data_IF_884693878738
#
_entry.id   IF_884693878738
#
_cell.length_a   1.000
_cell.length_b   1.000
_cell.length_c   1.000
_cell.angle_alpha   90.00
_cell.angle_beta   90.00
_cell.angle_gamma   90.00
#
_symmetry.space_group_name_H-M   'P 1'
#
loop_
_entity.id
_entity.type
_entity.pdbx_description
1 polymer ?
#
# COMPACT_ATOMS: atom_id res chain seq x y z
N UNK A 1 31.01 19.38 5.73
CA UNK A 1 31.12 18.16 5.91
C UNK A 1 29.35 17.86 6.70
N UNK A 2 28.80 17.42 5.80
CA UNK A 2 27.43 16.82 6.68
C UNK A 2 27.77 16.29 7.92
N UNK A 3 27.10 16.91 9.06
CA UNK A 3 26.74 15.86 9.98
C UNK A 3 25.58 14.49 9.76
N UNK A 4 25.99 13.58 10.47
CA UNK A 4 25.45 12.35 10.37
C UNK A 4 24.02 12.19 10.26
N UNK A 5 23.64 13.31 10.93
CA UNK A 5 22.13 13.88 11.15
C UNK A 5 21.46 14.79 9.63
N UNK A 6 22.55 14.90 9.10
CA UNK A 6 21.98 15.88 8.21
C UNK A 6 21.97 14.88 6.22
N UNK A 7 21.98 13.51 6.79
CA UNK A 7 21.63 12.60 5.46
C UNK A 7 20.74 11.75 5.58
N UNK A 8 19.60 11.26 4.53
CA UNK A 8 18.86 10.29 4.44
C UNK A 8 19.06 9.01 4.55
N UNK A 9 19.41 8.13 5.34
CA UNK A 9 19.94 6.76 5.57
C UNK A 9 18.32 5.87 5.23
N UNK A 10 18.66 4.47 5.02
CA UNK A 10 17.95 3.52 4.68
C UNK A 10 17.54 3.03 6.26
N UNK A 11 16.24 2.87 6.55
CA UNK A 11 15.52 3.03 8.02
C UNK A 11 16.36 3.62 8.86
N UNK A 12 17.11 4.50 8.89
CA UNK A 12 17.26 5.74 10.54
C UNK A 12 16.98 5.43 11.81
N UNK A 13 15.50 5.83 11.32
CA UNK A 13 14.66 5.77 12.35
C UNK A 13 14.38 4.59 13.10
N UNK A 14 14.66 3.69 12.44
CA UNK A 14 14.65 2.08 13.00
C UNK A 14 15.60 1.96 14.05
N UNK A 15 15.38 1.27 15.65
CA UNK A 15 15.94 0.81 16.40
C UNK A 15 16.50 -0.32 16.14
N UNK A 16 15.82 -0.96 15.59
CA UNK A 16 16.52 -2.20 15.30
C UNK A 16 17.47 -2.67 14.05
N UNK A 17 17.77 -0.96 13.53
CA UNK A 17 18.90 -0.93 11.94
C UNK A 17 19.74 -0.07 12.80
N UNK A 18 19.31 1.09 13.49
CA UNK A 18 20.37 1.98 13.70
C UNK A 18 20.01 2.66 14.85
N UNK A 19 21.11 2.84 15.79
CA UNK A 19 21.06 3.17 17.48
C UNK A 19 22.06 4.30 17.96
N UNK A 20 21.06 5.79 17.90
CA UNK A 20 21.65 6.54 18.56
C UNK A 20 22.49 6.60 19.59
N UNK A 21 24.19 7.13 19.62
CA UNK A 21 24.81 7.20 20.17
C UNK A 21 25.80 8.16 20.36
N UNK A 22 26.49 8.57 21.30
CA UNK A 22 27.47 9.39 21.14
C UNK A 22 29.23 8.91 21.20
N UNK A 23 29.81 8.97 20.48
CA UNK A 23 31.32 8.04 19.92
C UNK A 23 32.15 8.81 20.02
N UNK A 24 33.40 8.40 21.13
CA UNK A 24 34.83 9.62 21.18
C UNK A 24 35.27 9.68 20.48
N UNK A 25 35.45 10.72 20.36
CA UNK A 25 36.43 11.87 18.93
C UNK A 25 35.72 11.46 17.41
N UNK A 26 34.28 11.04 17.65
CA UNK A 26 33.68 11.71 16.67
C UNK A 26 33.45 13.89 16.55
N UNK A 27 33.43 14.09 15.58
CA UNK A 27 33.54 15.55 15.62
C UNK A 27 31.64 16.18 15.31
N UNK A 28 31.11 14.95 15.62
CA UNK A 28 29.30 15.13 16.01
C UNK A 28 28.70 14.98 17.28
N UNK A 29 27.58 14.83 17.93
CA UNK A 29 27.28 14.96 19.44
C UNK A 29 26.68 13.63 19.23
N UNK A 30 26.24 12.96 18.37
CA UNK A 30 25.62 11.34 18.26
C UNK A 30 26.42 10.89 16.70
N UNK A 31 26.25 10.10 16.40
CA UNK A 31 26.53 8.72 15.25
C UNK A 31 25.78 7.64 15.48
N UNK A 32 25.50 7.25 14.42
CA UNK A 32 24.95 5.62 14.04
C UNK A 32 24.04 4.87 15.18
N UNK A 33 24.61 3.79 15.67
CA UNK A 33 25.24 2.85 15.59
C UNK A 33 24.15 1.37 14.51
N UNK A 34 24.68 1.11 13.13
CA UNK A 34 23.96 -0.05 12.56
C UNK A 34 23.66 -1.43 13.28
N UNK A 35 22.83 -1.78 13.94
CA UNK A 35 22.11 -3.10 14.23
C UNK A 35 22.36 -4.46 13.05
N UNK A 36 21.71 -4.56 12.15
CA UNK A 36 21.32 -5.42 10.99
C UNK A 36 20.91 -4.66 9.93
N UNK A 37 21.68 -4.93 8.51
CA UNK A 37 21.06 -4.60 7.60
C UNK A 37 21.29 -5.88 6.03
N UNK A 38 20.67 -5.92 5.13
CA UNK A 38 21.11 -6.67 4.32
C UNK A 38 21.51 -5.74 2.79
N UNK A 39 21.38 -4.31 2.83
CA UNK A 39 21.77 -4.03 1.52
C UNK A 39 22.06 -2.18 2.58
N UNK A 40 22.55 -1.17 2.07
CA UNK A 40 22.85 0.16 2.37
C UNK A 40 22.61 1.23 1.36
N UNK A 41 22.22 2.17 2.02
CA UNK A 41 21.74 3.24 1.23
C UNK A 41 21.69 4.37 2.56
N UNK A 42 22.65 5.44 2.00
CA UNK A 42 23.29 6.81 2.68
C UNK A 42 23.00 7.94 1.46
N UNK A 43 22.19 8.84 1.68
CA UNK A 43 22.07 10.47 0.85
C UNK A 43 22.24 11.39 1.23
N UNK A 44 23.45 12.10 1.28
CA UNK A 44 23.24 13.14 1.56
C UNK A 44 23.02 14.95 0.40
N UNK A 45 22.82 15.60 0.95
CA UNK A 45 22.30 16.72 0.53
C UNK A 45 23.09 18.17 0.91
N UNK A 46 24.08 18.73 -0.12
CA UNK A 46 25.06 20.19 0.17
C UNK A 46 24.45 21.22 -0.77
N UNK A 47 24.05 22.13 -0.03
CA UNK A 47 24.09 23.81 -0.66
C UNK A 47 25.66 23.75 -1.26
N UNK A 48 25.37 24.31 -2.26
CA UNK A 48 26.74 24.71 -3.14
C UNK A 48 27.39 26.16 -2.64
N UNK A 49 26.37 27.19 -1.79
CA UNK A 49 26.97 28.66 -1.53
C UNK A 49 27.43 27.95 -0.18
N UNK A 50 27.39 27.17 0.25
CA UNK A 50 28.70 27.16 1.42
C UNK A 50 29.72 26.49 1.09
N UNK A 51 30.03 25.93 0.11
CA UNK A 51 31.41 26.01 -1.02
C UNK A 51 31.69 27.34 -1.45
N UNK A 52 33.12 26.96 -1.68
CA UNK A 52 33.91 28.40 -2.62
C UNK A 52 33.44 28.48 -3.96
N UNK A 53 33.52 29.35 -4.57
CA UNK A 53 33.14 29.34 -6.06
C UNK A 53 34.84 29.04 -6.92
N UNK A 54 34.87 28.66 -8.10
CA UNK A 54 35.27 27.98 -8.53
C UNK A 54 36.41 27.43 -8.25
N UNK A 55 36.10 26.12 -7.99
CA UNK A 55 36.76 25.69 -6.66
C UNK A 55 35.99 23.90 -7.23
N UNK A 56 37.33 23.17 -7.72
CA UNK A 56 36.67 21.54 -7.26
C UNK A 56 37.08 20.72 -6.21
N UNK A 57 35.28 20.16 -5.68
CA UNK A 57 35.53 19.37 -4.79
C UNK A 57 35.19 18.33 -5.08
N UNK A 58 36.34 17.19 -3.83
CA UNK A 58 36.30 15.80 -4.08
C UNK A 58 35.05 15.35 -2.55
N UNK A 59 33.81 14.32 -2.98
CA UNK A 59 33.15 13.80 -1.46
C UNK A 59 33.46 12.93 -1.49
N UNK A 60 33.27 12.62 0.10
CA UNK A 60 33.96 11.34 0.68
C UNK A 60 32.85 10.76 1.67
N UNK A 61 32.63 9.37 1.60
CA UNK A 61 32.18 9.07 3.05
C UNK A 61 32.99 8.66 4.03
N UNK A 62 32.76 8.80 5.07
CA UNK A 62 33.71 8.69 5.98
C UNK A 62 33.20 7.47 7.20
N UNK A 63 33.34 6.56 7.59
CA UNK A 63 33.07 5.75 8.20
C UNK A 63 33.96 4.87 8.77
N UNK A 64 33.29 4.06 9.81
CA UNK A 64 34.48 3.12 10.82
C UNK A 64 33.81 2.24 11.13
N UNK A 65 34.43 0.56 11.51
CA UNK A 65 34.02 -0.72 11.87
C UNK A 65 34.45 -0.89 13.14
N UNK A 66 34.01 -1.51 14.10
CA UNK A 66 34.17 -2.67 15.40
C UNK A 66 34.91 -3.99 15.01
N UNK A 67 35.01 -4.41 15.92
CA UNK A 67 36.17 -5.67 16.03
C UNK A 67 34.82 -6.60 15.65
N UNK A 68 35.37 -7.57 15.03
CA UNK A 68 34.22 -8.88 14.48
C UNK A 68 32.66 -8.29 13.28
N UNK A 69 32.97 -7.28 12.83
CA UNK A 69 32.07 -6.99 11.92
C UNK A 69 32.57 -7.73 10.50
N UNK A 70 31.37 -8.42 9.97
CA UNK A 70 31.46 -9.16 8.48
C UNK A 70 29.92 -8.56 7.77
N UNK A 71 30.98 -8.68 6.10
CA UNK A 71 29.65 -7.97 5.27
C UNK A 71 29.97 -7.26 4.02
N UNK A 72 31.02 -6.45 3.93
CA UNK A 72 31.33 -5.63 3.73
C UNK A 72 32.69 -6.15 2.41
N UNK A 73 33.38 -7.40 2.59
CA UNK A 73 34.92 -7.59 2.08
C UNK A 73 34.23 -7.99 0.86
N UNK A 74 33.45 -8.16 -0.07
CA UNK A 74 33.65 -8.65 -0.90
C UNK A 74 32.96 -8.16 -2.34
N UNK A 75 32.07 -6.97 -2.56
CA UNK A 75 31.41 -6.30 -3.54
C UNK A 75 31.40 -5.00 -3.23
N UNK A 76 31.67 -4.32 -4.66
CA UNK A 76 31.68 -2.84 -4.23
C UNK A 76 30.60 -2.07 -4.85
N UNK A 77 30.32 -1.05 -3.53
CA UNK A 77 29.33 -0.54 -3.36
C UNK A 77 29.27 0.92 -4.58
N UNK A 78 27.72 1.17 -5.09
CA UNK A 78 27.54 2.31 -6.00
C UNK A 78 27.53 3.63 -5.33
N UNK A 79 28.95 4.18 -5.14
CA UNK A 79 28.85 6.00 -4.83
C UNK A 79 28.32 6.99 -6.24
N UNK A 80 27.82 7.21 -6.52
CA UNK A 80 27.27 8.61 -6.98
C UNK A 80 27.23 10.68 -6.26
N UNK A 81 27.67 11.22 -7.28
CA UNK A 81 27.00 12.77 -7.13
C UNK A 81 26.36 12.97 -8.35
N UNK A 82 25.48 13.89 -8.33
CA UNK A 82 24.67 14.66 -8.89
C UNK A 82 24.68 16.71 -8.88
N UNK A 83 24.85 16.92 -9.36
CA UNK A 83 25.27 18.15 -8.95
C UNK A 83 23.66 18.99 -9.83
N UNK A 84 22.99 19.95 -9.35
CA UNK A 84 21.97 20.57 -9.73
C UNK A 84 21.61 21.92 -9.77
N UNK A 85 21.81 22.63 -10.63
CA UNK A 85 21.89 24.15 -10.36
C UNK A 85 23.41 24.52 -11.78
N UNK A 86 23.46 25.46 -12.59
CA UNK A 86 23.57 25.93 -13.23
C UNK A 86 23.22 25.12 -15.03
N UNK A 87 23.44 26.02 -16.26
CA UNK A 87 22.44 26.01 -17.21
C UNK A 87 22.70 24.61 -17.98
N UNK A 88 21.41 23.71 -18.01
CA UNK A 88 20.96 22.35 -19.21
C UNK A 88 22.26 21.05 -19.00
N UNK A 89 23.20 21.41 -17.85
CA UNK A 89 23.46 20.06 -17.62
C UNK A 89 24.05 19.93 -16.50
N UNK A 90 23.01 18.64 -15.90
CA UNK A 90 23.20 17.74 -14.46
C UNK A 90 24.19 16.28 -14.94
N UNK A 91 25.54 17.47 -14.46
CA UNK A 91 27.00 16.51 -13.98
C UNK A 91 26.60 15.82 -12.70
N UNK A 92 26.12 14.28 -13.45
CA UNK A 92 26.47 13.31 -13.07
C UNK A 92 27.64 12.58 -13.01
N UNK A 93 28.43 11.70 -11.79
CA UNK A 93 29.55 10.84 -11.68
C UNK A 93 29.25 9.50 -10.95
N UNK A 94 28.86 8.78 -11.34
CA UNK A 94 28.93 7.18 -10.74
C UNK A 94 30.32 6.82 -10.68
N UNK A 95 30.23 6.20 -9.41
CA UNK A 95 31.57 4.85 -9.95
C UNK A 95 31.18 3.66 -8.41
N UNK A 96 32.25 2.98 -8.74
CA UNK A 96 32.03 1.34 -7.20
C UNK A 96 33.44 1.90 -6.61
N UNK A 97 33.02 1.54 -5.45
CA UNK A 97 34.15 1.68 -3.71
C UNK A 97 33.72 0.66 -3.07
N UNK A 98 34.67 0.00 -2.50
CA UNK A 98 34.96 -0.68 -1.78
C UNK A 98 35.02 0.00 0.19
N UNK A 99 34.70 -0.71 0.83
CA UNK A 99 35.03 -0.42 2.56
C UNK A 99 35.28 -1.00 2.95
N UNK A 100 35.69 -2.02 2.86
CA UNK A 100 36.33 -2.94 3.45
C UNK A 100 38.35 -3.24 2.74
N UNK A 101 39.03 -3.43 2.95
CA UNK A 101 40.50 -4.11 2.34
C UNK A 101 41.18 -5.03 2.69
N UNK A 102 40.19 -6.12 3.35
CA UNK A 102 41.15 -7.36 3.93
C UNK A 102 40.93 -8.77 2.77
N UNK A 103 39.75 -8.73 1.92
CA UNK A 103 39.29 -9.55 1.17
C UNK A 103 39.98 -9.88 -0.13
N UNK A 104 40.41 -11.36 -0.86
CA UNK A 104 41.19 -11.97 -1.90
C UNK A 104 40.88 -11.37 -3.14
N UNK A 105 40.30 -10.34 -3.32
CA UNK A 105 39.37 -10.04 -4.69
C UNK A 105 39.90 -8.66 -4.92
N UNK A 106 41.33 -7.85 -5.23
CA UNK A 106 41.73 -6.76 -6.02
C UNK A 106 41.18 -6.92 -7.87
N UNK A 107 40.58 -6.10 -8.09
CA UNK A 107 40.31 -5.98 -9.94
C UNK A 107 41.96 -5.70 -10.09
N UNK A 108 42.14 -6.91 -11.61
CA UNK A 108 43.38 -7.08 -11.99
C UNK A 108 44.26 -5.86 -12.49
N UNK A 109 44.18 -4.47 -11.43
CA UNK A 109 45.29 -2.96 -11.97
C UNK A 109 45.78 -2.49 -10.67
N UNK A 110 46.80 -2.90 -10.23
CA UNK A 110 47.37 -2.34 -8.90
C UNK A 110 47.50 -0.98 -8.91
N UNK A 111 47.38 0.25 -10.37
CA UNK A 111 47.15 1.24 -10.12
C UNK A 111 45.69 1.97 -9.63
N UNK A 112 44.86 1.52 -9.77
CA UNK A 112 43.19 1.98 -9.44
C UNK A 112 43.35 1.64 -7.75
N UNK A 113 43.94 1.12 -6.98
CA UNK A 113 43.54 -0.02 -5.86
C UNK A 113 43.41 1.11 -4.34
N UNK A 114 44.35 2.44 -4.73
CA UNK A 114 44.36 3.27 -3.81
C UNK A 114 43.15 4.36 -3.54
N UNK A 115 42.55 4.40 -4.42
CA UNK A 115 41.44 5.57 -4.80
C UNK A 115 39.96 5.32 -4.76
N UNK A 116 39.58 3.85 -4.77
CA UNK A 116 38.37 3.32 -4.59
C UNK A 116 38.43 2.20 -3.54
N UNK A 117 39.17 1.98 -2.73
CA UNK A 117 39.25 1.64 -1.90
C UNK A 117 39.51 2.37 -0.05
N UNK A 118 38.48 2.33 0.81
CA UNK A 118 38.48 3.37 1.68
C UNK A 118 39.63 3.00 3.02
N UNK A 119 40.01 3.73 2.96
CA UNK A 119 41.40 3.81 3.36
C UNK A 119 41.42 4.55 5.27
N UNK A 120 42.58 4.30 6.46
CA UNK A 120 42.12 4.77 7.36
C UNK A 120 43.36 6.12 7.50
N UNK A 121 42.37 6.91 8.06
CA UNK A 121 42.35 8.47 8.14
C UNK A 121 43.34 8.82 9.87
N UNK A 122 44.14 9.40 10.14
CA UNK A 122 44.99 9.71 11.32
C UNK A 122 44.02 9.73 12.53
N UNK A 123 42.90 9.90 12.60
CA UNK A 123 41.55 9.88 13.72
C UNK A 123 41.35 8.80 14.08
N UNK A 124 41.69 7.21 12.85
CA UNK A 124 41.15 6.28 13.04
C UNK A 124 39.67 6.01 12.24
N UNK A 125 39.41 6.70 12.12
CA UNK A 125 37.99 6.69 10.89
C UNK A 125 38.46 6.56 9.67
N UNK A 126 37.72 5.56 8.51
CA UNK A 126 37.58 5.32 7.17
C UNK A 126 37.18 6.29 6.45
N UNK A 127 37.80 6.59 5.55
CA UNK A 127 37.37 7.61 3.93
C UNK A 127 37.88 6.87 2.64
N UNK A 128 36.62 7.36 1.96
CA UNK A 128 36.69 6.64 0.50
C UNK A 128 36.28 7.42 -0.46
N UNK A 129 36.69 7.99 -1.79
CA UNK A 129 36.41 9.04 -2.79
C UNK A 129 35.53 8.81 -3.75
N UNK A 130 33.74 9.09 -3.52
CA UNK A 130 32.74 9.09 -3.94
C UNK A 130 33.19 9.66 -5.25
N UNK A 131 33.96 10.56 -5.84
CA UNK A 131 33.73 11.67 -6.94
C UNK A 131 33.89 12.49 -6.73
N UNK A 132 34.61 13.88 -8.02
CA UNK A 132 34.88 15.13 -7.82
C UNK A 132 34.08 15.93 -8.67
N UNK A 133 33.48 17.13 -8.14
CA UNK A 133 32.64 18.05 -8.82
C UNK A 133 33.20 19.31 -8.89
N UNK A 134 33.03 20.25 -9.68
CA UNK A 134 33.06 21.49 -10.03
C UNK A 134 31.92 22.63 -9.14
N UNK A 135 32.16 23.22 -8.56
CA UNK A 135 31.31 24.46 -7.92
C UNK A 135 31.64 25.64 -9.06
N UNK A 136 30.80 26.37 -9.79
CA UNK A 136 31.20 27.26 -10.31
C UNK A 136 31.24 28.60 -9.30
N UNK A 137 30.01 28.67 -8.54
CA UNK A 137 29.66 29.91 -8.05
C UNK A 137 28.56 30.47 -9.10
N UNK A 138 26.90 30.38 -8.14
CA UNK A 138 25.98 30.68 -9.18
C UNK A 138 26.01 32.24 -9.28
N UNK A 139 26.09 32.83 -10.75
CA UNK A 139 26.14 34.21 -11.36
C UNK A 139 25.27 34.78 -10.42
N UNK A 140 23.84 34.44 -10.52
CA UNK A 140 22.36 34.93 -9.90
C UNK A 140 22.11 34.98 -9.04
N UNK A 141 22.96 34.54 -8.04
CA UNK A 141 21.55 33.95 -6.74
C UNK A 141 20.95 32.46 -6.37
N UNK A 142 20.82 32.41 -7.88
CA UNK A 142 20.55 30.57 -7.73
C UNK A 142 21.23 30.00 -7.56
N UNK A 143 20.74 29.22 -6.14
CA UNK A 143 21.75 28.05 -5.44
C UNK A 143 21.70 27.19 -5.99
N UNK A 144 22.31 26.40 -6.26
CA UNK A 144 23.12 24.98 -6.60
C UNK A 144 22.88 24.19 -5.71
N UNK A 145 22.48 22.95 -6.01
CA UNK A 145 22.31 21.70 -4.75
C UNK A 145 23.36 20.43 -5.41
N UNK A 146 23.85 19.99 -4.23
CA UNK A 146 25.10 18.47 -4.27
C UNK A 146 24.27 17.52 -3.55
N UNK A 147 23.64 16.40 -4.43
CA UNK A 147 23.37 15.43 -4.04
C UNK A 147 24.69 14.34 -4.21
N UNK A 148 25.25 13.30 -3.09
CA UNK A 148 25.70 12.53 -2.91
C UNK A 148 25.00 11.33 -2.40
N UNK A 149 25.43 10.13 -2.82
CA UNK A 149 24.75 8.81 -2.31
C UNK A 149 25.59 7.69 -2.63
N UNK A 150 25.52 6.88 -1.39
CA UNK A 150 26.36 5.39 -1.49
C UNK A 150 24.94 4.33 -1.72
N UNK A 151 25.02 3.59 -2.41
CA UNK A 151 23.72 2.24 -3.13
C UNK A 151 24.71 0.96 -2.71
N UNK A 152 24.20 0.27 -2.10
CA UNK A 152 24.79 -1.38 -2.29
C UNK A 152 23.93 -2.14 -2.69
N UNK A 153 24.23 -2.77 -3.94
CA UNK A 153 23.44 -3.71 -4.45
C UNK A 153 23.07 -5.03 -3.37
N UNK A 154 21.94 -6.07 -3.66
CA UNK A 154 22.14 -7.24 -2.57
C UNK A 154 23.01 -7.84 -2.28
N UNK A 155 23.05 -8.66 -1.47
CA UNK A 155 23.86 -9.79 -1.16
C UNK A 155 23.09 -11.05 0.48
N UNK A 156 23.34 -11.86 0.20
CA UNK A 156 23.45 -13.16 0.51
C UNK A 156 23.24 -13.56 2.00
N UNK A 157 24.14 -12.30 2.99
CA UNK A 157 24.31 -12.33 4.55
C UNK A 157 24.26 -10.90 4.73
N UNK A 158 23.70 -10.86 6.37
CA UNK A 158 23.59 -10.08 6.68
C UNK A 158 24.78 -8.99 7.23
N UNK A 159 24.61 -7.84 7.23
CA UNK A 159 25.27 -6.94 7.99
C UNK A 159 25.43 -6.01 9.11
N UNK A 160 26.23 -5.58 10.23
CA UNK A 160 26.16 -4.77 11.16
C UNK A 160 27.29 -3.70 11.59
N UNK A 161 26.87 -2.81 12.54
CA UNK A 161 27.72 -1.88 12.51
C UNK A 161 28.25 -0.38 12.07
N UNK A 162 27.29 0.24 11.62
CA UNK A 162 27.35 1.37 10.69
C UNK A 162 27.17 2.68 11.11
N UNK A 163 27.98 3.64 10.42
CA UNK A 163 27.82 5.13 11.10
C UNK A 163 26.63 6.48 11.05
N UNK A 164 25.50 6.39 10.62
CA UNK A 164 25.00 7.46 9.96
C UNK A 164 23.56 7.85 10.27
N UNK A 165 22.95 9.39 10.48
CA UNK A 165 22.02 9.55 11.14
C UNK A 165 20.55 10.85 10.65
N UNK A 166 19.04 10.85 10.65
CA UNK A 166 18.45 12.10 11.00
C UNK A 166 17.00 11.98 11.75
N UNK A 167 15.82 12.96 11.83
CA UNK A 167 14.71 13.44 12.37
C UNK A 167 13.87 13.45 12.28
N UNK A 168 12.66 13.43 12.77
CA UNK A 168 11.09 14.21 12.79
C UNK A 168 9.94 14.27 13.67
N UNK A 169 8.99 15.08 13.95
CA UNK A 169 7.50 15.01 14.54
C UNK A 169 7.59 16.13 15.50
N UNK A 170 5.82 16.80 16.01
CA UNK A 170 4.62 16.14 16.15
C UNK A 170 3.43 17.08 16.37
N UNK A 171 2.00 17.80 16.98
CA UNK A 171 1.23 16.52 17.58
C UNK A 171 0.05 17.93 17.85
N UNK A 172 -1.36 16.86 18.54
CA UNK A 172 -1.90 17.62 18.54
C UNK A 172 -2.85 17.07 19.90
N UNK A 173 -4.25 17.98 20.35
CA UNK A 173 -5.30 17.40 21.52
C UNK A 173 -7.01 17.20 21.63
N UNK A 174 -7.28 17.34 22.25
CA UNK A 174 -9.10 16.25 22.48
C UNK A 174 -9.53 17.14 23.55
N UNK A 175 -11.46 16.87 23.41
CA UNK A 175 -12.27 16.79 23.97
C UNK A 175 -13.44 16.28 24.04
N UNK A 176 -15.26 16.14 24.83
CA UNK A 176 -16.03 15.09 25.25
C UNK A 176 -17.24 15.77 24.71
N UNK A 177 -18.24 14.90 25.28
CA UNK A 177 -19.42 15.19 25.04
C UNK A 177 -20.68 14.12 25.73
N UNK A 178 -22.16 14.48 25.83
CA UNK A 178 -23.20 14.18 27.03
C UNK A 178 -24.55 14.14 26.12
N UNK A 179 -25.50 13.07 26.51
CA UNK A 179 -27.05 12.79 25.94
C UNK A 179 -28.22 12.97 27.00
N UNK A 180 -29.22 13.06 25.95
CA UNK A 180 -30.61 13.09 26.27
C UNK A 180 -31.64 12.10 25.51
N UNK A 181 -32.81 11.62 26.10
CA UNK A 181 -33.99 10.81 25.54
C UNK A 181 -35.43 11.17 25.66
N UNK A 182 -36.57 11.05 24.79
CA UNK A 182 -37.62 11.41 24.72
C UNK A 182 -38.60 10.05 24.43
N UNK A 183 -39.84 10.36 24.76
CA UNK A 183 -40.71 9.28 24.63
C UNK A 183 -42.12 9.81 23.80
N UNK A 184 -42.48 8.98 22.52
CA UNK A 184 -44.05 8.96 22.01
C UNK A 184 -44.62 7.78 22.48
N UNK A 185 -46.25 8.24 22.01
CA UNK A 185 -47.55 7.31 22.84
C UNK A 185 -47.98 6.73 20.85
N UNK A 186 -48.99 6.09 21.40
CA UNK A 186 -48.83 4.63 20.35
C UNK A 186 -50.13 4.69 19.39
N UNK A 187 -51.04 5.84 20.17
CA UNK A 187 -52.18 6.37 19.41
C UNK A 187 -52.39 6.73 17.73
N UNK A 188 -51.39 6.62 17.06
CA UNK A 188 -51.10 7.13 15.97
C UNK A 188 -51.30 6.31 14.56
N UNK A 189 -50.77 4.95 14.77
CA UNK A 189 -50.71 3.85 14.07
C UNK A 189 -51.40 3.63 12.57
N UNK A 190 -52.02 3.28 12.53
CA UNK A 190 -52.99 2.22 11.27
C UNK A 190 -53.51 3.67 10.80
N UNK A 191 -52.74 4.20 9.70
CA UNK A 191 -53.18 5.55 8.88
C UNK A 191 -52.28 4.48 7.38
N UNK A 192 -51.38 3.82 7.03
CA UNK A 192 -50.97 3.87 5.56
C UNK A 192 -51.33 3.37 4.81
N UNK A 193 -52.05 2.20 5.20
CA UNK A 193 -53.31 1.32 4.05
C UNK A 193 -54.09 2.57 2.85
N UNK A 194 -54.15 3.83 3.35
CA UNK A 194 -55.50 4.54 3.02
C UNK A 194 -54.26 5.43 1.78
N UNK A 195 -52.80 5.19 1.63
CA UNK A 195 -52.28 6.02 0.72
C UNK A 195 -52.57 5.30 -0.39
N UNK A 196 -52.36 6.40 -1.93
CA UNK A 196 -52.35 5.69 -3.25
C UNK A 196 -50.75 5.16 -3.61
N UNK A 197 -50.94 4.06 -3.99
CA UNK A 197 -49.80 3.04 -4.63
C UNK A 197 -48.22 3.85 -5.36
N UNK A 198 -48.40 4.90 -5.56
CA UNK A 198 -47.62 5.55 -5.98
C UNK A 198 -46.82 6.31 -4.62
N UNK A 199 -47.52 6.99 -3.66
CA UNK A 199 -47.50 7.15 -2.79
C UNK A 199 -46.28 5.99 -1.61
N UNK A 200 -47.11 5.16 -1.58
CA UNK A 200 -46.22 3.59 -0.90
C UNK A 200 -44.80 3.61 -1.79
N UNK A 201 -44.97 3.63 -3.30
CA UNK A 201 -43.91 3.52 -3.86
C UNK A 201 -42.60 4.73 -3.47
N UNK A 202 -43.02 5.79 -3.77
CA UNK A 202 -42.55 7.25 -3.06
C UNK A 202 -41.63 6.86 -1.82
N UNK A 203 -42.36 6.25 -0.82
CA UNK A 203 -41.54 5.65 0.58
C UNK A 203 -40.80 4.39 0.65
N UNK A 204 -41.41 3.48 0.07
CA UNK A 204 -40.17 2.14 -0.01
C UNK A 204 -39.41 2.49 -1.22
N UNK A 205 -38.86 3.97 -1.76
CA UNK A 205 -38.29 3.78 -2.51
C UNK A 205 -36.87 5.10 -1.89
N UNK A 206 -37.20 5.47 -0.34
CA UNK A 206 -36.52 5.86 0.31
C UNK A 206 -35.94 5.02 1.39
N UNK A 207 -36.24 3.49 1.29
CA UNK A 207 -35.96 2.41 2.47
C UNK A 207 -34.86 1.63 1.48
N UNK A 208 -34.31 0.20 2.01
CA UNK A 208 -34.04 -0.44 1.72
C UNK A 208 -34.19 -1.61 0.56
N UNK A 209 -33.61 -2.27 -0.12
CA UNK A 209 -34.47 -3.23 -1.15
C UNK A 209 -34.98 -4.35 -0.18
N UNK A 210 -34.15 -4.32 0.96
CA UNK A 210 -34.45 -5.54 2.01
C UNK A 210 -35.74 -5.04 2.65
N UNK A 211 -35.84 -3.82 2.73
CA UNK A 211 -37.06 -3.16 3.54
C UNK A 211 -38.41 -3.13 2.62
N UNK A 212 -38.32 -2.98 1.25
CA UNK A 212 -39.34 -2.98 0.13
C UNK A 212 -39.62 -4.30 0.13
N UNK A 213 -39.14 -5.57 -0.15
CA UNK A 213 -38.77 -6.73 -0.33
C UNK A 213 -39.51 -7.44 1.27
N UNK A 214 -39.58 -6.88 2.65
CA UNK A 214 -39.96 -7.04 3.45
C UNK A 214 -41.94 -6.32 3.96
N UNK A 215 -41.55 -5.04 2.96
CA UNK A 215 -42.62 -4.77 3.04
C UNK A 215 -44.00 -5.22 2.20
N UNK A 216 -43.58 -6.22 0.79
CA UNK A 216 -44.55 -7.00 0.49
C UNK A 216 -45.21 -7.89 1.24
N UNK A 217 -45.16 -8.34 2.15
CA UNK A 217 -45.53 -8.83 2.55
C UNK A 217 -46.92 -8.53 3.64
N UNK A 218 -46.89 -7.09 3.45
CA UNK A 218 -47.92 -5.92 4.85
C UNK A 218 -49.28 -6.01 3.92
N UNK A 219 -49.41 -6.16 3.06
CA UNK A 219 -50.73 -6.31 1.46
C UNK A 219 -50.34 -6.15 0.40
N UNK A 220 -51.49 -6.38 -0.47
CA UNK A 220 -51.30 -6.80 -2.04
C UNK A 220 -51.06 -5.38 -2.67
N UNK A 221 -51.27 -4.22 -1.54
CA UNK A 221 -51.18 -3.16 -2.21
C UNK A 221 -49.36 -2.18 -2.00
N UNK A 222 -49.04 -3.21 -0.91
CA UNK A 222 -47.42 -2.89 -0.85
C UNK A 222 -46.87 -3.94 -1.60
N UNK A 223 -47.19 -4.88 -1.86
CA UNK A 223 -46.08 -5.86 -2.78
C UNK A 223 -46.38 -4.83 -4.20
N UNK A 224 -47.52 -4.71 -4.64
CA UNK A 224 -47.67 -3.81 -5.87
C UNK A 224 -46.33 -2.70 -5.59
N UNK A 225 -46.56 -1.79 -5.14
CA UNK A 225 -46.00 -0.96 -4.80
C UNK A 225 -44.73 -0.97 -4.88
N UNK A 226 -43.73 -2.99 -3.73
CA UNK A 226 -42.83 -2.87 -3.92
C UNK A 226 -41.68 -3.55 -5.18
N UNK A 227 -42.69 -4.46 -5.86
CA UNK A 227 -42.67 -4.52 -6.89
C UNK A 227 -42.50 -3.80 -8.06
N UNK A 228 -42.75 -2.44 -7.85
CA UNK A 228 -42.23 -1.25 -8.85
C UNK A 228 -41.48 -1.49 -9.70
N UNK A 229 -41.18 -1.03 -10.49
CA UNK A 229 -39.90 -0.07 -11.02
C UNK A 229 -39.32 0.89 -10.70
N UNK A 230 -40.52 1.84 -10.41
CA UNK A 230 -39.74 2.94 -10.00
C UNK A 230 -39.40 2.95 -8.64
N UNK A 231 -39.70 1.96 -7.57
CA UNK A 231 -38.77 1.69 -6.68
C UNK A 231 -37.72 1.42 -6.88
N UNK A 232 -37.84 0.46 -7.99
CA UNK A 232 -36.27 -0.65 -8.25
C UNK A 232 -35.34 0.42 -8.56
N UNK A 233 -35.84 1.51 -9.57
CA UNK A 233 -34.74 2.59 -10.32
C UNK A 233 -34.09 3.47 -8.99
N UNK A 234 -34.46 3.55 -7.91
CA UNK A 234 -34.06 4.64 -6.50
C UNK A 234 -33.19 3.15 -6.29
N UNK A 235 -33.15 1.77 -6.04
CA UNK A 235 -32.47 1.62 -5.70
C UNK A 235 -31.33 0.74 -6.18
N UNK A 236 -31.14 1.18 -7.46
CA UNK A 236 -30.08 0.99 -8.58
C UNK A 236 -28.94 2.42 -8.26
N UNK A 237 -27.47 1.82 -7.91
CA UNK A 237 -26.45 3.28 -8.50
C UNK A 237 -26.32 4.31 -9.64
N UNK A 238 -26.60 5.46 -9.50
CA UNK A 238 -27.24 5.98 -10.34
C UNK A 238 -26.16 5.77 -11.91
N UNK A 239 -25.24 5.76 -11.53
CA UNK A 239 -23.97 5.07 -13.08
C UNK A 239 -24.10 3.56 -13.45
N UNK A 240 -25.72 3.17 -13.36
CA UNK A 240 -25.57 1.21 -13.48
C UNK A 240 -25.31 1.16 -15.08
N UNK A 241 -26.04 2.32 -16.06
CA UNK A 241 -26.15 1.83 -17.10
C UNK A 241 -24.68 2.49 -17.64
N UNK A 242 -23.77 3.39 -17.57
CA UNK A 242 -22.88 3.20 -17.44
C UNK A 242 -21.49 1.89 -16.76
N UNK A 243 -21.77 1.59 -15.92
CA UNK A 243 -21.37 0.07 -15.51
C UNK A 243 -21.83 -1.15 -16.78
N UNK A 244 -22.77 -0.47 -17.08
CA UNK A 244 -23.72 -1.50 -17.90
C UNK A 244 -23.04 -1.56 -19.21
N UNK A 245 -22.65 -0.29 -19.42
CA UNK A 245 -22.10 -0.36 -21.05
C UNK A 245 -20.75 -0.91 -21.79
N UNK A 246 -20.03 -0.95 -20.21
CA UNK A 246 -18.70 -1.18 -19.99
C UNK A 246 -18.41 -2.85 -19.44
N UNK A 247 -19.88 -3.77 -20.29
CA UNK A 247 -19.30 -4.86 -19.40
C UNK A 247 -18.99 -5.90 -20.83
N UNK A 248 -17.87 -6.78 -20.28
CA UNK A 248 -17.06 -7.47 -21.15
C UNK A 248 -17.95 -8.98 -22.11
N UNK A 249 -18.94 -9.04 -21.62
CA UNK A 249 -20.11 -9.85 -22.21
C UNK A 249 -21.20 -9.31 -22.77
N UNK A 250 -21.92 -9.16 -23.30
CA UNK A 250 -23.67 -8.98 -23.47
C UNK A 250 -24.67 -9.61 -22.59
N UNK A 251 -24.53 -9.25 -21.42
CA UNK A 251 -24.95 -9.56 -20.21
C UNK A 251 -26.56 -9.12 -19.81
N UNK A 252 -27.14 -8.33 -20.82
CA UNK A 252 -28.19 -7.84 -20.60
C UNK A 252 -29.86 -8.17 -21.22
N UNK A 253 -29.51 -9.15 -22.59
CA UNK A 253 -30.41 -9.28 -23.59
C UNK A 253 -32.49 -9.82 -23.16
N UNK A 254 -32.18 -10.13 -21.86
CA UNK A 254 -33.11 -11.15 -20.95
C UNK A 254 -33.90 -10.62 -19.92
N UNK A 255 -33.22 -9.29 -19.66
CA UNK A 255 -34.33 -8.62 -18.28
C UNK A 255 -35.43 -8.43 -18.57
N UNK A 256 -36.37 -8.70 -17.48
CA UNK A 256 -37.77 -8.28 -17.57
C UNK A 256 -38.45 -6.86 -16.73
N UNK A 257 -37.50 -6.43 -15.57
CA UNK A 257 -38.16 -5.46 -14.71
C UNK A 257 -36.70 -5.03 -14.02
N UNK A 258 -36.72 -4.02 -13.46
CA UNK A 258 -35.81 -3.27 -13.10
C UNK A 258 -34.98 -3.87 -11.91
N UNK A 259 -36.36 -4.61 -10.93
CA UNK A 259 -36.12 -5.59 -10.32
C UNK A 259 -35.32 -7.22 -10.41
N UNK A 260 -35.44 -8.05 -12.10
CA UNK A 260 -35.08 -8.80 -11.66
C UNK A 260 -33.46 -8.34 -12.35
N UNK A 261 -33.39 -6.96 -13.15
CA UNK A 261 -31.84 -6.25 -13.07
C UNK A 261 -31.11 -6.34 -12.04
N UNK A 262 -31.84 -6.09 -11.20
CA UNK A 262 -30.84 -5.59 -9.70
C UNK A 262 -30.33 -7.14 -9.10
N UNK A 263 -31.54 -7.79 -9.24
CA UNK A 263 -31.12 -9.67 -8.64
C UNK A 263 -30.11 -10.00 -9.58
N UNK A 264 -29.71 -10.38 -10.94
CA UNK A 264 -28.99 -10.54 -11.52
C UNK A 264 -27.31 -9.69 -11.31
N UNK A 265 -27.64 -8.47 -10.67
CA UNK A 265 -26.00 -7.74 -10.87
C UNK A 265 -25.92 -8.11 -8.91
N UNK A 266 -26.68 -8.34 -8.12
CA UNK A 266 -26.51 -9.14 -7.11
C UNK A 266 -26.02 -10.55 -6.77
N UNK A 267 -26.56 -11.51 -8.01
CA UNK A 267 -26.32 -12.58 -7.83
C UNK A 267 -25.44 -13.31 -8.63
N UNK A 268 -25.03 -12.37 -9.40
CA UNK A 268 -23.82 -12.90 -10.63
C UNK A 268 -23.16 -11.21 -11.15
N UNK A 269 -21.40 -11.73 -10.19
CA UNK A 269 -20.50 -10.38 -10.95
C UNK A 269 -20.24 -10.43 -11.94
N UNK A 270 -20.69 -8.69 -12.71
CA UNK A 270 -20.96 -8.47 -14.52
C UNK A 270 -19.19 -7.91 -14.00
N UNK A 271 -18.29 -8.71 -15.44
CA UNK A 271 -17.30 -8.37 -15.48
C UNK A 271 -17.11 -6.88 -16.44
N UNK A 272 -16.64 -6.27 -15.79
CA UNK A 272 -16.49 -4.36 -16.46
C UNK A 272 -14.93 -4.66 -17.20
N UNK A 273 -14.86 -3.74 -18.04
CA UNK A 273 -13.62 -2.64 -18.51
C UNK A 273 -12.70 -3.88 -19.13
N UNK A 274 -12.89 -5.03 -19.67
CA UNK A 274 -12.02 -5.63 -20.65
C UNK A 274 -12.03 -7.06 -19.76
N UNK A 275 -13.14 -7.51 -18.80
CA UNK A 275 -12.98 -8.01 -17.84
C UNK A 275 -11.81 -8.28 -16.79
N UNK A 276 -11.28 -6.99 -16.45
CA UNK A 276 -10.05 -7.04 -15.68
C UNK A 276 -10.53 -6.53 -14.18
N UNK A 277 -11.98 -5.95 -14.03
CA UNK A 277 -12.61 -6.22 -12.82
C UNK A 277 -14.01 -6.37 -13.08
N UNK A 278 -14.17 -6.66 -11.78
CA UNK A 278 -16.00 -7.66 -12.03
C UNK A 278 -16.54 -6.71 -10.82
N UNK A 279 -18.22 -6.31 -10.84
CA UNK A 279 -18.25 -5.02 -10.71
C UNK A 279 -19.84 -6.56 -10.13
N UNK A 280 -20.58 -6.15 -8.80
CA UNK A 280 -21.81 -6.82 -8.11
C UNK A 280 -22.35 -5.86 -6.83
N UNK A 281 -23.59 -6.27 -6.98
CA UNK A 281 -24.78 -5.16 -5.94
C UNK A 281 -24.88 -5.80 -4.58
N UNK A 282 -24.65 -5.35 -3.38
CA UNK A 282 -24.39 -5.72 -2.07
C UNK A 282 -26.13 -5.99 -2.09
N UNK A 283 -26.85 -6.84 -2.07
CA UNK A 283 -28.13 -7.77 -1.91
C UNK A 283 -29.41 -6.86 -1.34
N UNK A 284 -28.85 -6.11 0.08
CA UNK A 284 -29.65 -5.87 1.11
C UNK A 284 -29.77 -4.66 0.76
N UNK A 285 -28.51 -4.00 0.73
CA UNK A 285 -28.67 -2.31 0.34
C UNK A 285 -28.15 -1.36 -1.22
N UNK A 286 -28.55 -2.41 -2.14
CA UNK A 286 -27.98 -1.80 -3.20
C UNK A 286 -26.71 -1.08 -3.56
N UNK A 287 -25.66 -1.13 -2.28
CA UNK A 287 -24.27 -0.52 -2.46
C UNK A 287 -23.74 -1.78 -3.35
N UNK A 288 -22.29 -0.68 -4.15
CA UNK A 288 -21.62 -1.27 -5.17
C UNK A 288 -20.50 -2.12 -4.34
N UNK A 289 -20.42 -3.38 -5.28
CA UNK A 289 -19.01 -4.23 -4.94
C UNK A 289 -18.13 -4.14 -6.20
N UNK A 290 -16.81 -3.90 -5.92
CA UNK A 290 -15.80 -3.92 -6.78
C UNK A 290 -14.72 -4.62 -7.03
N UNK A 291 -14.27 -5.61 -7.24
CA UNK A 291 -13.25 -6.19 -7.59
C UNK A 291 -12.28 -6.00 -8.64
N UNK A 292 -10.54 -5.36 -7.95
CA UNK A 292 -9.51 -5.36 -8.82
C UNK A 292 -9.04 -6.79 -9.10
N UNK A 293 -9.23 -7.10 -10.35
CA UNK A 293 -8.76 -8.43 -10.85
C UNK A 293 -6.93 -8.26 -10.67
N UNK A 294 -6.43 -9.56 -10.30
CA UNK A 294 -4.56 -9.77 -10.27
C UNK A 294 -3.75 -8.97 -11.50
N UNK A 295 -4.61 -8.41 -12.80
CA UNK A 295 -4.04 -8.07 -14.01
C UNK A 295 -4.41 -6.48 -14.03
N UNK A 296 -4.95 -6.02 -12.54
CA UNK A 296 -5.29 -4.64 -12.54
C UNK A 296 -4.43 -3.96 -11.47
N UNK A 297 -3.47 -5.03 -10.31
CA UNK A 297 -2.38 -4.85 -9.18
C UNK A 297 -1.40 -4.79 -9.86
N UNK A 298 -0.81 -3.77 -9.66
CA UNK A 298 0.73 -3.71 -9.29
C UNK A 298 1.20 -5.00 -8.47
N UNK A 299 1.94 -5.93 -9.31
CA UNK A 299 2.55 -7.10 -8.49
C UNK A 299 4.20 -6.13 -8.31
N UNK A 300 5.20 -6.58 -7.97
CA UNK A 300 6.32 -6.73 -7.71
C UNK A 300 6.81 -7.75 -8.27
N UNK A 301 7.79 -7.64 -9.58
CA UNK A 301 8.27 -8.76 -10.67
C UNK A 301 7.25 -9.33 -11.02
N UNK A 302 6.10 -8.48 -11.51
CA UNK A 302 4.69 -9.26 -12.13
C UNK A 302 5.16 -10.06 -13.04
N UNK A 303 6.18 -9.06 -13.75
CA UNK A 303 6.72 -9.00 -15.71
C UNK A 303 7.29 -10.59 -15.41
N UNK A 304 7.88 -10.61 -14.60
CA UNK A 304 9.17 -11.88 -14.39
C UNK A 304 8.54 -13.57 -14.84
N UNK A 305 8.52 -14.11 -15.53
CA UNK A 305 7.73 -15.32 -15.60
C UNK A 305 9.05 -16.00 -14.72
N UNK A 306 10.13 -15.72 -13.88
CA UNK A 306 10.67 -16.61 -12.65
C UNK A 306 9.43 -16.66 -11.61
N UNK A 307 8.93 -15.38 -11.46
CA UNK A 307 8.70 -15.36 -9.87
C UNK A 307 7.00 -15.13 -9.91
N UNK A 308 6.30 -15.38 -11.05
CA UNK A 308 4.90 -15.11 -11.55
C UNK A 308 5.10 -15.67 -12.51
N UNK A 309 3.13 -16.41 -12.57
CA UNK A 309 2.81 -17.18 -13.34
C UNK A 309 1.27 -16.91 -14.08
N UNK A 310 1.16 -16.14 -15.06
CA UNK A 310 -0.22 -15.74 -15.50
C UNK A 310 -1.20 -16.74 -15.87
N UNK A 311 -2.16 -17.46 -15.47
CA UNK A 311 -2.80 -18.46 -15.98
C UNK A 311 -4.50 -18.00 -15.95
N UNK A 312 -5.18 -18.79 -16.75
CA UNK A 312 -6.42 -19.01 -15.84
C UNK A 312 -6.76 -19.51 -15.03
N UNK A 313 -7.86 -20.00 -14.28
CA UNK A 313 -7.74 -20.75 -12.93
C UNK A 313 -9.28 -21.53 -12.78
N UNK A 314 -9.03 -22.54 -12.82
CA UNK A 314 -10.67 -23.04 -12.50
C UNK A 314 -11.60 -22.64 -11.18
N UNK A 315 -12.92 -22.13 -11.56
CA UNK A 315 -13.72 -21.38 -10.71
C UNK A 315 -13.06 -19.87 -10.27
N UNK A 316 -11.97 -18.88 -11.21
CA UNK A 316 -11.96 -18.08 -11.00
C UNK A 316 -12.90 -17.55 -12.09
N UNK A 317 -13.42 -16.18 -11.33
CA UNK A 317 -14.23 -15.37 -11.63
C UNK A 317 -13.66 -14.77 -13.63
N UNK A 318 -12.53 -13.94 -13.43
CA UNK A 318 -11.52 -13.19 -13.87
C UNK A 318 -10.50 -14.81 -14.50
N UNK A 319 -10.10 -13.71 -15.89
CA UNK A 319 -9.94 -14.38 -16.97
C UNK A 319 -7.90 -14.98 -16.51
N UNK A 320 -7.80 -13.99 -15.66
CA UNK A 320 -6.11 -14.73 -15.28
C UNK A 320 -6.32 -14.04 -13.80
N UNK A 321 -5.62 -15.15 -13.33
CA UNK A 321 -4.72 -14.89 -12.26
C UNK A 321 -3.47 -15.45 -11.95
N UNK A 322 -2.76 -13.93 -10.73
CA UNK A 322 -1.18 -14.23 -10.59
C UNK A 322 -0.63 -15.79 -9.66
N UNK A 323 -0.06 -16.82 -9.97
CA UNK A 323 0.59 -17.82 -9.37
C UNK A 323 1.78 -17.51 -9.12
N UNK A 324 2.34 -17.37 -7.88
CA UNK A 324 3.75 -17.42 -7.20
C UNK A 324 4.54 -18.53 -7.74
N UNK A 325 5.45 -18.34 -8.40
CA UNK A 325 6.72 -19.35 -8.24
C UNK A 325 7.94 -19.58 -7.02
N UNK A 326 8.56 -18.38 -7.19
CA UNK A 326 9.48 -17.99 -6.08
C UNK A 326 9.43 -16.88 -5.56
N UNK A 327 9.91 -16.11 -4.89
CA UNK A 327 10.03 -14.28 -4.36
C UNK A 327 10.67 -14.74 -2.95
N UNK A 328 11.46 -13.39 -2.62
CA UNK A 328 12.07 -13.18 -0.95
C UNK A 328 10.76 -12.21 -0.58
N UNK A 329 10.13 -11.54 -1.23
CA UNK A 329 9.42 -10.89 -0.49
C UNK A 329 8.66 -10.28 -1.62
N UNK A 330 7.14 -10.01 -1.03
CA UNK A 330 6.17 -9.27 -1.51
C UNK A 330 5.36 -8.55 -1.62
N UNK A 331 5.19 -7.49 -2.70
CA UNK A 331 4.62 -6.50 -2.75
C UNK A 331 2.90 -7.03 -3.61
N UNK A 332 2.26 -6.25 -3.55
CA UNK A 332 0.81 -6.28 -4.19
C UNK A 332 -0.18 -4.92 -3.67
N UNK A 333 -0.16 -3.90 -5.21
CA UNK A 333 -0.89 -3.02 -4.38
C UNK A 333 -1.94 -2.65 -5.81
N UNK A 334 -3.31 -2.57 -5.05
CA UNK A 334 -4.11 -1.81 -6.18
C UNK A 334 -4.63 -0.51 -6.18
N UNK A 335 -5.32 0.02 -7.00
CA UNK A 335 -5.56 1.37 -7.20
C UNK A 335 -6.77 1.22 -7.92
N UNK A 336 -7.86 1.97 -7.12
CA UNK A 336 -9.39 2.08 -7.37
C UNK A 336 -9.85 3.63 -7.32
N UNK A 337 -10.26 4.35 -8.42
CA UNK A 337 -10.69 5.64 -8.30
C UNK A 337 -12.04 5.45 -7.39
N UNK A 338 -12.36 6.37 -6.18
CA UNK A 338 -13.43 6.10 -5.61
C UNK A 338 -14.96 6.54 -5.94
N UNK A 339 -15.13 7.22 -7.12
CA UNK A 339 -16.18 7.28 -7.77
C UNK A 339 -16.75 6.04 -8.33
N UNK A 340 -15.99 5.35 -8.51
CA UNK A 340 -16.30 3.67 -9.15
C UNK A 340 -17.36 2.89 -7.89
N UNK A 341 -17.42 3.37 -6.50
CA UNK A 341 -18.21 2.67 -5.08
C UNK A 341 -19.48 4.13 -4.84
N UNK A 342 -19.92 3.34 -3.78
CA UNK A 342 -21.24 3.97 -3.84
C UNK A 342 -20.56 5.14 -2.52
N UNK A 343 -20.89 6.11 -2.81
CA UNK A 343 -20.89 7.04 -1.69
C UNK A 343 -21.68 7.57 -0.42
N UNK A 344 -21.06 7.39 0.48
CA UNK A 344 -21.69 7.70 2.12
C UNK A 344 -21.82 5.96 2.46
N UNK A 345 -20.24 5.60 2.14
CA UNK A 345 -20.77 4.07 2.56
C UNK A 345 -19.29 3.56 3.01
N UNK A 346 -18.94 2.64 4.29
CA UNK A 346 -18.06 2.49 4.55
C UNK A 346 -17.80 1.12 3.95
N UNK A 347 -16.59 1.08 3.63
CA UNK A 347 -15.94 0.14 2.68
C UNK A 347 -14.86 -0.85 3.49
N UNK A 348 -14.77 -2.14 3.21
CA UNK A 348 -13.77 -3.05 3.78
C UNK A 348 -12.86 -3.55 2.23
N UNK A 349 -11.69 -3.60 2.52
CA UNK A 349 -11.13 -4.23 1.44
C UNK A 349 -10.65 -5.25 1.82
N UNK A 350 -10.62 -6.39 1.06
CA UNK A 350 -10.45 -7.88 1.15
C UNK A 350 -9.28 -8.36 0.05
N UNK A 351 -7.92 -9.07 0.15
CA UNK A 351 -7.71 -9.91 -0.42
C UNK A 351 -7.59 -11.10 -0.64
N UNK A 352 -8.12 -11.42 -2.30
CA UNK A 352 -8.76 -12.82 -2.64
C UNK A 352 -7.44 -13.46 -3.35
N UNK A 353 -7.45 -15.21 -2.56
CA UNK A 353 -6.13 -15.86 -2.93
C UNK A 353 -6.66 -17.08 -2.69
N UNK A 354 -5.84 -17.99 -3.42
CA UNK A 354 -5.90 -19.77 -2.98
C UNK A 354 -4.65 -19.97 -3.26
N UNK A 355 -4.42 -20.64 -2.30
CA UNK A 355 -2.80 -21.82 -1.83
C UNK A 355 -2.66 -23.31 -2.85
N UNK A 356 -1.89 -23.72 -3.48
CA UNK A 356 -1.28 -24.81 -3.77
C UNK A 356 -1.44 -25.51 -3.14
N UNK A 357 -0.98 -26.74 -3.17
CA UNK A 357 -1.25 -27.94 -2.27
C UNK A 357 0.30 -28.06 -2.09
N UNK A 358 1.46 -27.48 -2.17
CA UNK A 358 2.69 -26.74 -1.22
C UNK A 358 2.60 -25.37 -1.79
N UNK A 359 2.38 -24.77 0.09
CA UNK A 359 2.32 -23.07 -0.09
C UNK A 359 3.78 -23.05 1.15
N UNK A 360 4.73 -22.22 1.27
CA UNK A 360 6.31 -22.24 1.65
C UNK A 360 6.04 -20.02 2.01
N UNK A 361 6.79 -19.93 2.89
CA UNK A 361 7.03 -18.77 3.94
C UNK A 361 6.18 -17.80 4.28
N UNK A 362 4.89 -18.23 4.69
CA UNK A 362 3.67 -17.58 5.03
C UNK A 362 3.43 -17.85 6.54
N UNK A 363 4.17 -18.20 6.85
CA UNK A 363 3.94 -18.67 8.23
C UNK A 363 3.58 -17.59 9.51
N UNK A 364 4.21 -16.40 9.06
CA UNK A 364 3.91 -15.35 9.68
C UNK A 364 3.05 -14.31 9.12
N UNK A 365 2.70 -13.17 10.00
CA UNK A 365 1.68 -12.40 9.03
C UNK A 365 2.56 -11.46 8.06
N UNK A 366 1.42 -10.94 6.71
CA UNK A 366 2.11 -9.89 6.28
C UNK A 366 1.24 -8.62 6.39
N UNK A 367 2.07 -7.45 5.82
CA UNK A 367 1.46 -5.80 6.13
C UNK A 367 0.15 -5.91 5.44
N UNK A 368 -0.48 -5.54 5.83
CA UNK A 368 -1.77 -4.93 4.42
C UNK A 368 -2.63 -3.48 5.27
N UNK A 369 -2.23 -2.54 4.30
CA UNK A 369 -2.68 -1.22 4.38
C UNK A 369 -4.11 -0.91 3.39
N UNK A 370 -4.64 0.18 3.87
CA UNK A 370 -5.84 0.74 3.27
C UNK A 370 -5.69 2.48 2.84
N UNK A 371 -5.62 3.27 1.90
CA UNK A 371 -5.12 4.76 2.00
C UNK A 371 -6.43 5.24 0.90
N UNK A 372 -6.96 6.53 1.40
CA UNK A 372 -7.28 7.34 0.42
C UNK A 372 -5.78 8.41 0.25
N UNK A 373 -6.18 8.90 -1.16
CA UNK A 373 -5.15 9.61 -2.08
C UNK A 373 -6.13 11.02 -2.87
N UNK A 374 -5.14 11.95 -2.65
CA UNK A 374 -6.09 12.85 -3.91
C UNK A 374 -7.10 14.02 -3.20
N UNK A 375 -7.64 13.38 -1.94
CA UNK A 375 -8.78 14.29 -1.40
C UNK A 375 -8.28 15.59 -0.97
N UNK A 376 -9.07 16.43 -0.42
CA UNK A 376 -8.61 18.01 0.47
C UNK A 376 -8.16 17.28 1.26
N UNK A 377 -7.14 18.09 2.26
CA UNK A 377 -6.40 17.59 3.16
C UNK A 377 -7.29 17.90 4.66
N UNK A 378 -7.95 16.78 5.03
CA UNK A 378 -8.74 16.79 6.52
C UNK A 378 -8.92 15.48 6.92
N UNK A 379 -10.04 14.51 6.54
CA UNK A 379 -10.44 13.47 6.53
C UNK A 379 -9.37 12.12 6.62
N UNK A 380 -8.80 12.06 6.94
CA UNK A 380 -8.00 10.73 7.13
C UNK A 380 -8.07 10.10 8.35
N UNK A 381 -8.73 10.46 9.12
CA UNK A 381 -9.29 9.71 11.16
C UNK A 381 -9.95 8.22 10.01
N UNK A 382 -10.71 8.63 9.02
CA UNK A 382 -11.26 7.33 8.69
C UNK A 382 -10.73 6.40 7.87
N UNK A 383 -9.72 6.02 7.52
CA UNK A 383 -8.84 4.98 7.08
C UNK A 383 -8.59 4.14 8.02
N UNK A 384 -8.81 2.82 8.63
CA UNK A 384 -7.52 1.82 9.35
C UNK A 384 -6.29 2.00 9.00
N UNK A 385 -5.90 2.11 10.24
CA UNK A 385 -4.26 1.89 10.26
C UNK A 385 -3.29 0.49 9.76
N UNK A 386 -2.12 0.36 9.13
CA UNK A 386 -1.78 -0.52 8.61
C UNK A 386 -1.93 -2.02 9.96
N UNK A 387 -2.41 -3.31 9.28
CA UNK A 387 -2.15 -4.35 9.97
C UNK A 387 -1.44 -5.51 9.77
N UNK A 388 -1.05 -6.42 10.29
CA UNK A 388 -0.93 -7.66 10.44
C UNK A 388 -1.77 -8.80 9.81
N UNK A 389 -1.91 -9.11 8.73
CA UNK A 389 -2.61 -10.31 8.44
C UNK A 389 -2.02 -11.83 8.23
N UNK A 390 -2.67 -12.85 8.93
CA UNK A 390 -2.18 -13.95 8.13
C UNK A 390 -2.73 -14.70 7.13
N UNK A 391 -2.12 -15.22 5.85
CA UNK A 391 -2.60 -15.33 4.79
C UNK A 391 -2.64 -17.12 5.06
N UNK A 392 -1.93 -18.16 6.16
CA UNK A 392 -2.23 -19.28 6.30
C UNK A 392 -2.39 -19.25 7.50
N UNK A 393 -3.53 -20.42 8.50
CA UNK A 393 -3.54 -20.61 9.98
C UNK A 393 -2.81 -21.76 9.90
N UNK A 394 -1.13 -21.38 10.48
CA UNK A 394 -0.33 -22.73 10.80
C UNK A 394 -0.70 -23.26 12.53
N UNK A 395 -1.56 -22.34 12.91
CA UNK A 395 -1.89 -22.86 14.55
C UNK A 395 -0.57 -22.80 15.66
N UNK A 396 0.33 -22.02 15.36
CA UNK A 396 2.16 -21.60 15.91
C UNK A 396 1.94 -20.71 16.53
N UNK A 397 2.56 -20.45 17.63
CA UNK A 397 2.88 -19.74 18.83
C UNK A 397 2.91 -17.95 18.21
N UNK A 398 2.86 -17.89 17.10
CA UNK A 398 2.48 -16.74 16.24
C UNK A 398 0.96 -16.28 15.71
N UNK A 399 0.04 -17.61 15.48
CA UNK A 399 -1.41 -17.26 15.33
C UNK A 399 -2.03 -16.65 16.10
N UNK A 400 -2.97 -15.50 15.39
CA UNK A 400 -3.77 -14.71 16.84
C UNK A 400 -4.45 -15.34 18.03
N UNK A 401 -4.10 -15.30 19.46
CA UNK A 401 -4.40 -16.03 20.38
C UNK A 401 -5.75 -15.72 20.98
N UNK A 402 -6.52 -15.45 20.52
CA UNK A 402 -7.94 -15.09 20.40
C UNK A 402 -8.71 -15.50 19.13
N UNK A 403 -9.49 -16.55 19.37
CA UNK A 403 -10.43 -17.22 18.42
C UNK A 403 -11.19 -16.13 17.88
N UNK A 404 -11.68 -14.77 18.26
CA UNK A 404 -12.53 -14.06 17.71
C UNK A 404 -11.69 -12.83 16.95
N UNK A 405 -10.93 -13.01 17.29
CA UNK A 405 -10.29 -11.75 16.11
C UNK A 405 -9.77 -12.75 15.11
N UNK A 406 -8.93 -13.66 15.24
CA UNK A 406 -8.24 -14.64 13.91
C UNK A 406 -9.87 -14.82 12.92
N UNK A 407 -11.00 -14.01 13.16
CA UNK A 407 -11.95 -13.95 11.82
C UNK A 407 -11.46 -12.55 10.75
N UNK A 408 -10.60 -12.08 11.35
CA UNK A 408 -10.74 -10.76 10.68
C UNK A 408 -9.43 -10.83 10.39
N UNK A 409 -8.41 -10.70 10.78
CA UNK A 409 -7.10 -10.99 10.91
C UNK A 409 -6.32 -12.27 9.90
N UNK A 410 -6.81 -13.38 9.84
CA UNK A 410 -7.01 -14.60 9.48
C UNK A 410 -7.55 -15.13 8.31
N UNK A 411 -6.96 -15.50 6.84
CA UNK A 411 -7.28 -15.53 5.68
C UNK A 411 -8.01 -16.67 5.71
N UNK A 412 -9.61 -16.72 5.09
CA UNK A 412 -10.47 -17.79 5.88
C UNK A 412 -11.07 -17.91 4.45
N UNK A 413 -12.32 -18.99 4.14
CA UNK A 413 -12.73 -19.69 3.01
C UNK A 413 -13.80 -18.84 2.98
N UNK A 414 -14.75 -18.88 1.75
CA UNK A 414 -15.40 -17.48 1.53
C UNK A 414 -16.63 -18.44 1.07
N UNK A 415 -17.23 -19.48 0.62
CA UNK A 415 -17.97 -20.10 0.23
C UNK A 415 -17.96 -20.62 -1.29
N UNK A 416 -16.95 -20.63 -1.50
CA UNK A 416 -16.74 -20.56 -2.90
C UNK A 416 -15.59 -20.81 -3.55
N UNK A 417 -14.84 -21.31 -3.06
CA UNK A 417 -13.25 -22.23 -2.92
C UNK A 417 -12.19 -21.32 -2.76
N UNK A 418 -12.43 -19.91 -3.07
CA UNK A 418 -11.51 -18.60 -2.45
C UNK A 418 -11.26 -18.62 -1.26
N UNK A 419 -9.81 -18.13 -0.65
CA UNK A 419 -9.99 -17.49 0.44
C UNK A 419 -9.73 -16.03 0.58
N UNK A 420 -10.15 -15.38 1.65
CA UNK A 420 -10.32 -14.03 1.80
C UNK A 420 -9.82 -13.94 2.98
N UNK A 421 -8.96 -12.58 2.97
CA UNK A 421 -8.60 -11.50 4.40
C UNK A 421 -8.98 -10.46 4.15
N UNK A 422 -9.54 -9.49 5.44
CA UNK A 422 -9.53 -7.75 5.51
C UNK A 422 -8.37 -7.36 6.03
N UNK A 423 -8.29 -6.67 4.78
CA UNK A 423 -6.68 -5.97 4.43
C UNK A 423 -6.99 -4.64 5.36
N UNK A 424 -7.95 -3.98 5.57
CA UNK A 424 -7.65 -2.76 5.76
C UNK A 424 -9.48 -1.97 5.74
N UNK A 425 -10.16 -0.98 6.06
CA UNK A 425 -11.70 -0.38 5.57
C UNK A 425 -11.53 1.31 5.69
N UNK A 426 -12.13 1.65 5.06
CA UNK A 426 -12.07 3.05 4.79
C UNK A 426 -13.67 3.56 4.70
N UNK A 427 -13.97 5.06 4.73
CA UNK A 427 -15.34 5.26 4.54
C UNK A 427 -14.64 6.36 3.37
N UNK A 428 -16.14 5.73 2.00
CA UNK A 428 -16.35 6.76 0.99
C UNK A 428 -17.32 7.63 1.22
N UNK A 429 -16.92 9.27 1.22
CA UNK A 429 -17.85 10.40 1.52
C UNK A 429 -18.19 10.89 -0.32
N UNK A 430 -19.22 11.39 -0.18
CA UNK A 430 -19.88 12.04 -1.63
C UNK A 430 -18.89 13.53 -1.83
N UNK A 431 -18.39 13.06 -2.88
CA UNK A 431 -17.26 14.49 -3.61
C UNK A 431 -18.40 15.39 -4.49
N UNK A 432 -17.87 16.52 -4.69
CA UNK A 432 -18.54 17.28 -5.67
C UNK A 432 -17.39 16.94 -6.77
N UNK A 433 -18.31 16.99 -8.26
CA UNK A 433 -17.89 16.41 -9.34
C UNK A 433 -16.64 16.67 -10.00
N UNK A 434 -15.68 17.82 -9.75
CA UNK A 434 -14.47 17.89 -9.87
C UNK A 434 -13.36 17.72 -8.86
N UNK A 435 -14.00 17.01 -7.53
CA UNK A 435 -13.01 16.20 -6.90
C UNK A 435 -12.72 14.89 -6.52
N UNK A 436 -11.70 14.65 -6.97
CA UNK A 436 -11.37 13.05 -7.79
C UNK A 436 -10.59 12.38 -6.65
N UNK A 437 -10.87 11.11 -6.37
CA UNK A 437 -9.82 10.95 -5.02
C UNK A 437 -9.96 9.58 -5.06
N UNK A 438 -8.89 8.78 -4.88
CA UNK A 438 -8.55 7.57 -5.01
C UNK A 438 -8.36 6.48 -4.12
N UNK A 439 -8.72 5.51 -3.75
CA UNK A 439 -8.38 4.27 -2.58
C UNK A 439 -6.81 3.56 -2.99
N UNK A 440 -6.24 3.55 -2.72
CA UNK A 440 -4.85 2.35 -2.84
C UNK A 440 -5.72 1.29 -1.51
N UNK A 441 -4.99 0.03 -1.75
CA UNK A 441 -4.62 -0.92 -1.40
C UNK A 441 -3.21 -1.46 -0.87
N UNK A 442 -3.02 -1.98 -0.64
CA UNK A 442 -1.60 -3.08 -0.49
C UNK A 442 -1.44 -3.97 0.55
N UNK A 443 -0.75 -5.20 0.28
CA UNK A 443 -0.25 -6.32 0.90
C UNK A 443 1.24 -6.35 0.55
N UNK A 444 2.56 -5.97 1.50
CA UNK A 444 3.45 -5.93 1.85
C UNK A 444 4.13 -7.15 2.79
N UNK A 445 4.80 -7.76 2.61
CA UNK A 445 5.93 -8.48 3.14
C UNK A 445 7.23 -8.45 2.83
N UNK A 446 8.06 -6.89 2.71
CA UNK A 446 9.57 -6.71 2.50
C UNK A 446 10.46 -6.51 3.48
N UNK A 447 9.83 -6.66 5.12
CA UNK A 447 10.85 -7.26 6.11
C UNK A 447 11.60 -8.37 6.32
N UNK A 448 11.01 -9.61 5.25
CA UNK A 448 11.57 -10.96 5.72
C UNK A 448 11.82 -11.84 4.77
N UNK A 449 12.89 -11.52 4.24
CA UNK A 449 13.46 -11.94 2.89
C UNK A 449 12.91 -13.53 2.62
N UNK A 450 12.21 -14.45 3.39
CA UNK A 450 12.43 -15.73 3.50
C UNK A 450 11.52 -16.21 2.13
N UNK A 451 12.09 -17.26 1.54
CA UNK A 451 11.71 -17.70 0.08
C UNK A 451 9.93 -18.16 0.06
N UNK A 452 9.14 -17.17 -0.81
CA UNK A 452 7.66 -17.56 -0.82
C UNK A 452 7.05 -18.39 -1.64
N UNK A 453 6.45 -18.99 -1.69
CA UNK A 453 5.96 -19.67 -2.82
C UNK A 453 4.47 -20.42 -2.17
N UNK A 454 3.13 -20.74 -3.82
CA UNK A 454 2.16 -21.16 -3.36
C UNK A 454 0.72 -20.33 -3.15
N UNK A 455 1.07 -19.47 -3.21
CA UNK A 455 0.24 -18.16 -3.60
C UNK A 455 -0.77 -17.97 -4.71
N UNK A 456 -2.25 -17.62 -5.22
CA UNK A 456 -2.43 -17.67 -5.97
C UNK A 456 -3.89 -16.47 -6.19
N UNK A 457 -3.22 -15.56 -6.59
CA UNK A 457 -4.04 -13.87 -5.80
C UNK A 457 -5.39 -13.87 -7.21
N UNK A 458 -6.00 -13.88 -7.24
CA UNK A 458 -7.17 -13.21 -7.74
C UNK A 458 -7.47 -11.87 -8.05
N UNK A 459 -7.51 -11.35 -6.64
CA UNK A 459 -7.92 -9.88 -7.09
C UNK A 459 -7.83 -9.08 -5.33
N UNK A 460 -7.56 -8.22 -5.54
CA UNK A 460 -8.32 -7.09 -4.04
C UNK A 460 -9.79 -6.92 -4.63
N UNK A 461 -10.86 -7.39 -3.30
CA UNK A 461 -12.40 -6.80 -3.32
C UNK A 461 -12.18 -5.92 -2.45
N UNK A 462 -13.36 -4.94 -3.01
CA UNK A 462 -13.90 -3.69 -2.29
C UNK A 462 -15.56 -4.07 -1.60
N UNK A 463 -15.72 -4.18 -0.38
CA UNK A 463 -17.27 -4.30 0.03
C UNK A 463 -17.46 -3.45 0.89
N UNK A 464 -19.28 -3.16 0.89
CA UNK A 464 -19.60 -2.22 1.99
C UNK A 464 -19.97 -3.08 2.64
N UNK A 465 -19.09 -2.75 4.74
CA UNK A 465 -19.19 -3.07 5.62
C UNK A 465 -20.46 -2.41 6.09
N UNK A 466 -21.56 -2.97 6.89
CA UNK A 466 -22.41 -2.70 7.24
C UNK A 466 -21.88 -2.15 9.18
N UNK A 467 -22.56 -1.02 9.34
CA UNK A 467 -22.43 -0.40 10.38
C UNK A 467 -22.45 -0.83 11.83
N UNK A 468 -21.57 -2.31 12.15
CA UNK A 468 -21.48 -2.70 13.35
C UNK A 468 -20.27 -1.93 14.18
N UNK A 469 -20.68 -0.87 14.30
CA UNK A 469 -20.44 0.09 15.46
C UNK A 469 -18.95 0.83 14.88
N UNK A 470 -19.64 2.54 14.56
CA UNK A 470 -18.69 3.73 14.55
C UNK A 470 -18.40 3.96 16.79
N UNK A 471 -17.58 4.05 17.07
CA UNK A 471 -17.50 4.86 18.39
C UNK A 471 -17.50 5.86 18.34
#
# INVERSE_FOLDING_TARGET
>A
MLGAKELGIAWGDNPNHWRWEGYPGSRFPKVAELQWVCWLETRGKLDTRLLSPNTVYGAYIVLKFKEGDNGFEDEPIKAKIEVAGGNDSVCSEERLVYFDSSGEHSPSDPVLESQYVAHERGDGWMEVDMGHFYNEGGRDNEGGEVHMSVLETERLLGKNNLDTESEVKSTMERAEKEEVLVEISEDIINNIERLPEGCISDILALTTPADACRSCLVSTLFKSAADSDVVWEKFMPPDYQDIISRAFYPFLSAASSKKELYYRLSDYPLLIDGGLKSFQLEKSSGKKFIMLGAKELAIAHGDNPQHWYWRGYPGSRLAKVAELKWIRWIEIRGKLDTRLLSPKTFYAAYLVLKFKDVVYGFDQPVKAKVELVGRAAGNNEVCSEERHVYLVDNGGEHSPLDPTLAGQYVARERGDGWMEVEMGHFYNEELEEDEGGDVHMSVLETERLGSKYGIIVQGMELRPKVDTQIP
#
